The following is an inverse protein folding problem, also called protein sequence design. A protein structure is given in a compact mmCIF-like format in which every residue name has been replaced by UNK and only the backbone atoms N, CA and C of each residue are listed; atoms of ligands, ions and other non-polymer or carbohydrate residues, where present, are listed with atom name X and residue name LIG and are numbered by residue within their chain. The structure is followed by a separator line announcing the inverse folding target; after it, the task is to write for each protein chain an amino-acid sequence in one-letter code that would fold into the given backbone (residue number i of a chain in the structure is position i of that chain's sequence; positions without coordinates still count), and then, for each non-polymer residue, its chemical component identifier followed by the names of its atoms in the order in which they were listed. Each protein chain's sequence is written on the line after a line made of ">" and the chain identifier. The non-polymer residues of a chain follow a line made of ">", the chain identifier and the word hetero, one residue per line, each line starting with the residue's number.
data_IF_159425841110
#
_entry.id   IF_159425841110
#
_cell.length_a   1.000
_cell.length_b   1.000
_cell.length_c   1.000
_cell.angle_alpha   90.00
_cell.angle_beta   90.00
_cell.angle_gamma   90.00
#
_symmetry.space_group_name_H-M   'P 1'
#
loop_
_entity.id
_entity.type
_entity.pdbx_description
1 polymer ?
#
# COMPACT_ATOMS: atom_id res chain seq x y z
N UNK A 1 19.50 -32.15 -8.53
CA UNK A 1 19.88 -30.89 -8.11
C UNK A 1 19.45 -30.29 -7.05
N UNK A 2 18.11 -30.32 -6.91
CA UNK A 2 17.37 -29.16 -5.85
C UNK A 2 17.77 -30.06 -4.00
N UNK A 3 18.01 -31.13 -3.78
CA UNK A 3 18.60 -31.29 -2.43
C UNK A 3 20.21 -31.06 -2.50
N UNK A 4 20.95 -30.63 -3.10
CA UNK A 4 22.73 -30.60 -2.82
C UNK A 4 22.54 -28.98 -2.15
N UNK A 5 23.06 -28.70 -1.31
CA UNK A 5 24.13 -27.91 -0.52
C UNK A 5 24.68 -27.05 -1.16
N UNK A 6 24.55 -25.79 -1.21
CA UNK A 6 25.25 -24.62 -1.83
C UNK A 6 26.89 -24.98 -1.65
N UNK A 7 27.08 -25.77 -1.16
CA UNK A 7 28.38 -26.32 -1.16
C UNK A 7 28.71 -27.46 -2.23
N UNK A 8 27.41 -28.28 -2.29
CA UNK A 8 27.21 -29.16 -3.92
C UNK A 8 27.13 -28.32 -5.15
N UNK A 9 26.25 -27.46 -5.18
CA UNK A 9 26.07 -26.44 -6.34
C UNK A 9 26.52 -25.26 -6.35
N UNK A 10 28.09 -24.69 -6.51
CA UNK A 10 28.83 -23.69 -6.50
C UNK A 10 28.24 -22.81 -7.41
N UNK A 11 26.89 -23.05 -8.71
CA UNK A 11 26.51 -22.45 -9.98
C UNK A 11 25.12 -21.60 -9.20
N UNK A 12 24.72 -21.82 -8.45
CA UNK A 12 22.77 -21.91 -8.08
C UNK A 12 22.38 -20.30 -8.59
N UNK A 13 23.34 -19.39 -7.97
CA UNK A 13 23.47 -17.99 -7.61
C UNK A 13 22.95 -17.77 -9.48
N UNK A 14 24.51 -17.94 -9.98
CA UNK A 14 24.54 -17.75 -10.94
C UNK A 14 23.35 -18.21 -12.36
N UNK A 15 22.90 -19.59 -11.88
CA UNK A 15 21.63 -20.26 -12.39
C UNK A 15 20.22 -19.51 -12.38
N UNK A 16 20.11 -19.09 -10.96
CA UNK A 16 19.10 -17.82 -10.74
C UNK A 16 19.45 -16.74 -11.42
N UNK A 17 20.14 -16.13 -11.62
CA UNK A 17 20.54 -14.88 -12.39
C UNK A 17 20.13 -14.95 -13.94
N UNK A 18 20.69 -15.86 -14.50
CA UNK A 18 20.18 -16.40 -15.87
C UNK A 18 18.84 -16.43 -16.39
N UNK A 19 18.19 -17.35 -15.15
CA UNK A 19 16.74 -17.74 -15.45
C UNK A 19 15.71 -15.93 -14.98
N UNK A 20 16.41 -15.39 -14.12
CA UNK A 20 16.09 -14.14 -13.85
C UNK A 20 16.08 -13.33 -15.22
N UNK A 21 17.50 -13.05 -15.65
CA UNK A 21 17.71 -12.60 -17.07
C UNK A 21 16.90 -12.86 -18.27
N UNK A 22 16.36 -14.07 -18.14
CA UNK A 22 15.61 -14.78 -19.32
C UNK A 22 13.73 -14.16 -18.76
N UNK A 23 13.02 -14.47 -17.72
CA UNK A 23 12.14 -14.12 -17.16
C UNK A 23 12.19 -12.53 -17.53
N UNK A 24 12.80 -11.57 -17.25
CA UNK A 24 12.90 -10.05 -17.44
C UNK A 24 12.77 -9.84 -18.95
N UNK A 25 13.40 -10.64 -19.67
CA UNK A 25 13.68 -10.29 -20.85
C UNK A 25 12.11 -10.87 -21.75
N UNK A 26 11.76 -12.00 -21.50
CA UNK A 26 10.81 -12.80 -22.52
C UNK A 26 9.45 -13.07 -21.87
N UNK A 27 9.24 -12.36 -20.69
CA UNK A 27 8.34 -12.79 -19.57
C UNK A 27 8.24 -13.92 -18.78
N UNK A 28 7.74 -14.21 -17.83
CA UNK A 28 7.54 -15.45 -16.76
C UNK A 28 6.75 -16.39 -17.74
N UNK A 29 5.49 -16.52 -18.30
CA UNK A 29 4.88 -17.58 -18.89
C UNK A 29 5.77 -18.04 -20.12
N UNK A 30 6.34 -17.33 -21.16
CA UNK A 30 6.86 -18.24 -22.11
C UNK A 30 8.53 -18.64 -20.87
N UNK A 31 9.08 -18.61 -19.86
CA UNK A 31 10.12 -18.98 -19.35
C UNK A 31 9.36 -20.18 -18.71
N UNK A 32 7.91 -20.23 -18.51
CA UNK A 32 7.35 -21.34 -18.24
C UNK A 32 7.37 -22.39 -18.88
N UNK A 33 6.90 -22.09 -20.06
CA UNK A 33 6.71 -23.30 -21.45
C UNK A 33 7.94 -23.09 -21.88
N UNK A 34 9.19 -23.19 -21.82
CA UNK A 34 10.43 -23.22 -22.07
C UNK A 34 10.79 -24.08 -21.02
N UNK A 35 10.68 -24.11 -19.62
CA UNK A 35 11.02 -24.96 -18.73
C UNK A 35 10.13 -26.09 -18.31
N UNK A 36 9.13 -26.20 -19.66
CA UNK A 36 7.71 -27.51 -19.64
C UNK A 36 6.96 -27.37 -18.57
N UNK A 37 6.99 -26.43 -17.42
CA UNK A 37 6.31 -26.28 -16.33
C UNK A 37 5.12 -25.70 -16.61
N UNK A 38 4.14 -26.72 -16.77
CA UNK A 38 2.60 -26.59 -17.22
C UNK A 38 1.81 -25.86 -15.88
N UNK A 39 1.90 -25.74 -14.63
CA UNK A 39 1.66 -25.90 -13.69
C UNK A 39 2.32 -25.34 -12.59
N UNK A 40 2.48 -24.05 -11.85
CA UNK A 40 3.57 -23.74 -10.55
C UNK A 40 2.78 -24.99 -9.39
N UNK A 41 3.49 -25.83 -8.99
CA UNK A 41 3.55 -27.05 -8.09
C UNK A 41 4.27 -26.95 -7.31
N UNK A 42 4.05 -28.19 -6.09
CA UNK A 42 4.98 -28.17 -4.69
C UNK A 42 6.47 -28.56 -5.50
N UNK A 43 6.59 -28.71 -6.14
CA UNK A 43 7.69 -29.86 -7.13
C UNK A 43 8.43 -28.68 -7.59
N UNK A 44 7.84 -27.61 -7.99
CA UNK A 44 9.20 -26.51 -8.74
C UNK A 44 8.54 -25.00 -8.13
N UNK A 45 8.35 -25.04 -6.52
CA UNK A 45 8.04 -24.28 -6.00
C UNK A 45 9.34 -23.01 -6.13
N UNK A 46 10.47 -23.63 -6.19
CA UNK A 46 11.81 -23.07 -6.49
C UNK A 46 11.91 -22.06 -7.04
N UNK A 47 10.96 -21.89 -8.13
CA UNK A 47 10.78 -20.86 -8.90
C UNK A 47 10.12 -19.65 -8.26
N UNK A 48 9.51 -19.86 -7.74
CA UNK A 48 9.03 -18.49 -7.27
C UNK A 48 9.49 -17.23 -6.52
N UNK A 49 10.84 -17.44 -5.81
CA UNK A 49 11.94 -16.65 -5.52
C UNK A 49 12.44 -16.02 -6.68
N UNK A 50 12.46 -16.76 -7.53
CA UNK A 50 13.05 -15.82 -8.79
C UNK A 50 12.14 -15.07 -9.37
N UNK A 51 10.49 -15.63 -9.87
CA UNK A 51 9.68 -14.91 -10.61
C UNK A 51 9.55 -13.80 -9.74
N UNK A 52 9.41 -13.70 -8.59
CA UNK A 52 9.08 -12.69 -7.44
C UNK A 52 10.25 -11.64 -7.79
N UNK A 53 11.47 -11.48 -7.53
CA UNK A 53 12.88 -10.96 -8.27
C UNK A 53 12.59 -10.49 -9.52
N UNK A 54 12.08 -11.19 -10.20
CA UNK A 54 13.06 -10.97 -11.75
C UNK A 54 11.37 -10.34 -12.77
N UNK A 55 10.30 -10.38 -12.45
CA UNK A 55 9.06 -10.17 -13.18
C UNK A 55 8.88 -8.62 -13.25
N UNK A 56 9.10 -8.13 -14.70
CA UNK A 56 9.07 -6.51 -14.79
C UNK A 56 8.89 -6.70 -16.62
N UNK A 57 8.14 -5.95 -16.30
CA UNK A 57 7.01 -5.77 -17.64
C UNK A 57 6.17 -6.91 -18.16
N UNK A 58 6.00 -7.76 -17.78
CA UNK A 58 5.05 -8.24 -17.64
C UNK A 58 3.31 -8.36 -17.33
N UNK A 59 2.50 -9.42 -18.67
CA UNK A 59 1.15 -8.83 -18.36
C UNK A 59 0.35 -9.00 -17.38
N UNK A 60 -0.73 -8.47 -16.73
CA UNK A 60 -1.10 -8.82 -15.54
C UNK A 60 -2.52 -10.07 -16.02
N UNK A 61 -2.34 -10.43 -17.21
CA UNK A 61 -3.04 -11.57 -17.29
C UNK A 61 -2.35 -13.10 -17.16
N UNK A 62 -1.21 -12.88 -17.06
CA UNK A 62 -0.18 -13.93 -16.75
C UNK A 62 -0.69 -14.18 -14.19
N UNK A 63 -0.87 -13.15 -14.01
CA UNK A 63 -1.49 -13.01 -12.66
C UNK A 63 -2.85 -13.95 -12.54
N UNK A 64 -3.69 -13.07 -13.32
CA UNK A 64 -5.37 -13.26 -13.71
C UNK A 64 -6.00 -14.76 -13.92
N UNK A 65 -4.73 -15.29 -14.89
CA UNK A 65 -5.18 -16.56 -15.39
C UNK A 65 -4.68 -17.89 -14.95
N UNK A 66 -2.93 -17.63 -14.83
CA UNK A 66 -2.00 -18.66 -14.81
C UNK A 66 -2.05 -18.76 -12.81
N UNK A 67 -1.80 -17.42 -12.35
CA UNK A 67 -1.29 -17.73 -11.00
C UNK A 67 -2.84 -18.22 -10.15
N UNK A 68 -3.62 -17.05 -10.28
CA UNK A 68 -5.16 -17.12 -9.46
C UNK A 68 -5.43 -18.60 -9.86
N UNK A 69 -5.72 -19.39 -11.33
CA UNK A 69 -5.94 -20.71 -11.43
C UNK A 69 -5.21 -21.36 -10.86
N UNK A 70 -4.11 -21.43 -10.14
CA UNK A 70 -3.56 -22.36 -9.38
C UNK A 70 -3.93 -22.09 -7.80
N UNK A 71 -3.85 -20.46 -7.50
CA UNK A 71 -4.33 -20.18 -6.12
C UNK A 71 -5.96 -20.58 -5.69
N UNK A 72 -6.68 -20.46 -6.61
CA UNK A 72 -8.27 -21.15 -6.73
C UNK A 72 -8.05 -22.20 -6.73
N UNK A 73 -7.25 -23.24 -6.90
CA UNK A 73 -7.45 -24.80 -7.10
C UNK A 73 -6.76 -25.29 -5.68
N UNK A 74 -6.27 -24.47 -5.18
CA UNK A 74 -5.27 -24.82 -3.69
C UNK A 74 -6.10 -24.45 -2.89
N UNK A 75 -6.77 -23.45 -3.03
CA UNK A 75 -7.60 -23.09 -1.65
C UNK A 75 -8.64 -23.63 -1.69
N UNK A 76 -9.26 -24.43 -3.22
CA UNK A 76 -10.45 -25.35 -2.84
C UNK A 76 -9.72 -26.87 -2.14
N UNK A 77 -8.73 -27.28 -2.34
CA UNK A 77 -8.35 -28.33 -1.35
C UNK A 77 -8.15 -28.21 -0.34
N UNK A 78 -7.59 -27.13 0.22
CA UNK A 78 -7.99 -27.09 1.89
C UNK A 78 -8.81 -27.31 2.51
N UNK A 79 -10.43 -26.85 2.64
CA UNK A 79 -11.30 -27.91 3.68
C UNK A 79 -11.21 -29.21 2.97
N UNK A 80 -10.59 -29.80 2.62
CA UNK A 80 -10.56 -31.62 2.29
C UNK A 80 -9.64 -32.00 3.11
N UNK A 81 -8.33 -31.25 2.84
CA UNK A 81 -7.29 -31.59 3.84
C UNK A 81 -7.54 -31.38 5.49
N UNK A 82 -8.52 -30.60 5.75
CA UNK A 82 -9.12 -29.82 6.77
C UNK A 82 -10.07 -31.26 7.62
N UNK A 83 -10.70 -31.49 6.82
CA UNK A 83 -11.61 -33.00 6.96
C UNK A 83 -10.66 -34.28 6.88
N UNK A 84 -9.66 -34.63 6.15
CA UNK A 84 -9.07 -35.52 6.33
C UNK A 84 -7.90 -35.65 7.37
N UNK A 85 -8.02 -34.23 8.30
CA UNK A 85 -7.56 -34.26 9.89
C UNK A 85 -5.85 -33.97 9.34
N UNK A 86 -5.24 -33.56 7.84
CA UNK A 86 -4.21 -33.36 7.95
C UNK A 86 -3.76 -31.47 7.67
N UNK A 87 -3.91 -31.54 8.97
CA UNK A 87 -3.52 -30.52 9.55
C UNK A 87 -2.13 -29.60 8.46
N UNK A 88 -1.14 -30.05 8.72
CA UNK A 88 -0.14 -29.74 8.10
C UNK A 88 0.12 -29.60 6.63
N UNK A 89 -0.85 -30.28 6.09
CA UNK A 89 -0.68 -30.11 4.69
C UNK A 89 -1.56 -29.02 4.25
N UNK A 90 -2.51 -28.98 5.24
CA UNK A 90 -3.89 -28.02 5.18
C UNK A 90 -2.97 -26.22 5.41
N UNK A 91 -2.52 -26.45 6.17
CA UNK A 91 -1.31 -24.94 6.73
C UNK A 91 -0.12 -25.05 6.06
N UNK A 92 0.81 -26.35 4.99
CA UNK A 92 1.47 -25.93 4.15
C UNK A 92 0.96 -25.36 2.45
N UNK A 93 -0.34 -25.79 2.05
CA UNK A 93 -1.12 -25.20 1.17
C UNK A 93 -1.55 -23.91 1.25
N UNK A 94 -1.90 -23.37 2.55
CA UNK A 94 -1.99 -22.08 2.93
C UNK A 94 -0.53 -20.81 2.79
N UNK A 95 0.38 -21.70 3.34
CA UNK A 95 1.43 -20.82 2.79
C UNK A 95 1.84 -20.66 1.98
N UNK A 96 1.69 -21.62 0.98
CA UNK A 96 1.77 -22.02 -0.73
C UNK A 96 0.82 -20.93 -1.84
N UNK A 97 -0.70 -21.12 -1.12
CA UNK A 97 -1.12 -19.80 -1.56
C UNK A 97 -0.47 -17.97 -1.26
N UNK A 98 0.33 -18.05 -0.23
CA UNK A 98 0.79 -17.04 0.41
C UNK A 98 1.96 -16.39 -0.24
N UNK A 99 2.43 -17.49 -0.92
CA UNK A 99 3.94 -17.23 -1.94
C UNK A 99 3.55 -17.30 -3.25
N UNK A 100 2.40 -17.34 -3.33
CA UNK A 100 2.02 -17.25 -5.31
C UNK A 100 1.13 -15.89 -5.54
N UNK A 101 0.63 -15.32 -3.87
CA UNK A 101 0.11 -14.04 -4.16
C UNK A 101 1.26 -12.86 -4.08
N UNK A 102 2.90 -13.70 -3.21
CA UNK A 102 3.69 -12.66 -3.28
C UNK A 102 4.08 -12.33 -4.31
N UNK A 103 4.10 -13.05 -5.34
CA UNK A 103 4.09 -12.62 -7.41
C UNK A 103 3.14 -11.05 -7.21
N UNK A 104 2.60 -11.22 -7.11
CA UNK A 104 1.51 -10.16 -7.24
C UNK A 104 2.14 -8.43 -7.64
N UNK A 105 2.93 -8.15 -6.50
CA UNK A 105 3.99 -7.01 -6.46
C UNK A 105 4.51 -6.95 -7.87
N UNK A 106 5.30 -7.75 -8.16
CA UNK A 106 6.10 -7.82 -9.00
C UNK A 106 5.30 -7.97 -10.67
N UNK A 107 4.35 -8.93 -10.58
CA UNK A 107 3.40 -8.86 -11.84
C UNK A 107 3.28 -6.86 -11.73
N UNK A 108 2.88 -6.28 -11.08
CA UNK A 108 2.55 -4.86 -11.15
C UNK A 108 4.00 -4.56 -10.97
N UNK A 109 5.06 -4.39 -11.67
CA UNK A 109 6.18 -3.82 -12.24
C UNK A 109 6.16 -3.78 -13.26
N UNK A 110 5.56 -2.01 -14.05
CA UNK A 110 5.63 -1.56 -15.23
C UNK A 110 4.52 -2.95 -16.64
N UNK A 111 3.72 -2.97 -15.76
CA UNK A 111 3.19 -4.00 -16.62
C UNK A 111 2.73 -3.69 -17.88
N UNK A 112 2.50 -4.16 -18.92
CA UNK A 112 1.88 -3.87 -20.55
C UNK A 112 0.74 -3.78 -20.78
N UNK A 113 -0.22 -3.93 -19.69
CA UNK A 113 -1.65 -3.87 -20.00
C UNK A 113 -2.49 -3.53 -19.17
N UNK A 114 -1.99 -2.86 -18.25
CA UNK A 114 -3.01 -1.95 -17.17
C UNK A 114 -4.45 -1.56 -17.56
N UNK A 115 -3.96 -0.30 -18.33
CA UNK A 115 -5.73 0.32 -18.98
C UNK A 115 -6.44 -1.26 -19.08
N UNK A 116 -6.45 -2.19 -20.13
CA UNK A 116 -7.17 -3.29 -20.67
C UNK A 116 -7.61 -4.17 -19.39
N UNK A 117 -6.67 -4.58 -18.26
CA UNK A 117 -6.46 -5.51 -17.66
C UNK A 117 -6.52 -4.98 -15.81
N UNK A 118 -6.95 -4.03 -15.98
CA UNK A 118 -7.07 -3.34 -14.46
C UNK A 118 -8.62 -3.84 -13.53
N UNK A 119 -9.59 -3.87 -14.74
CA UNK A 119 -11.31 -4.17 -14.67
C UNK A 119 -10.94 -4.90 -13.85
N UNK A 120 -10.74 -6.10 -14.11
CA UNK A 120 -10.56 -7.55 -13.66
C UNK A 120 -10.06 -7.85 -12.66
N UNK A 121 -8.39 -7.21 -12.59
CA UNK A 121 -7.88 -6.99 -11.32
C UNK A 121 -8.40 -6.64 -10.51
N UNK A 122 -9.10 -5.16 -10.05
CA UNK A 122 -9.70 -4.52 -9.25
C UNK A 122 -10.58 -5.47 -8.47
N UNK A 123 -11.07 -6.21 -9.00
CA UNK A 123 -12.05 -7.21 -8.71
C UNK A 123 -11.74 -7.76 -7.75
N UNK A 124 -10.82 -8.62 -8.63
CA UNK A 124 -9.74 -9.71 -6.82
C UNK A 124 -9.18 -8.92 -6.00
N UNK A 125 -8.80 -7.53 -5.99
CA UNK A 125 -8.05 -7.06 -5.47
C UNK A 125 -9.23 -6.51 -4.31
N UNK A 126 -10.00 -6.11 -4.34
CA UNK A 126 -11.56 -5.80 -3.69
C UNK A 126 -11.68 -6.46 -2.58
N UNK A 127 -11.87 -7.73 -3.55
CA UNK A 127 -12.65 -9.16 -2.82
C UNK A 127 -10.79 -9.95 -1.95
N UNK A 128 -10.35 -9.67 -2.14
CA UNK A 128 -9.21 -10.34 -1.40
C UNK A 128 -8.98 -9.41 -0.19
N UNK A 129 -9.23 -8.14 -0.33
CA UNK A 129 -8.38 -6.96 0.84
C UNK A 129 -9.62 -6.84 2.03
N UNK A 130 -11.29 -7.38 1.70
CA UNK A 130 -12.50 -7.87 2.47
C UNK A 130 -12.00 -8.88 3.31
N UNK A 131 -11.95 -9.95 2.36
CA UNK A 131 -11.37 -11.83 2.56
C UNK A 131 -10.33 -12.08 3.50
N UNK A 132 -9.47 -11.70 3.50
CA UNK A 132 -8.07 -12.35 3.26
C UNK A 132 -6.91 -11.38 3.92
N UNK A 133 -7.22 -10.81 5.32
CA UNK A 133 -6.22 -9.79 6.13
C UNK A 133 -5.18 -10.02 5.63
N UNK A 134 -4.15 -11.46 6.09
CA UNK A 134 -2.79 -11.67 5.57
C UNK A 134 -1.98 -11.20 4.33
N UNK A 135 -3.29 -10.67 3.14
CA UNK A 135 -2.64 -10.84 1.92
C UNK A 135 -2.81 -8.84 1.90
N UNK A 136 -3.35 -8.79 2.63
CA UNK A 136 -3.86 -6.62 2.65
C UNK A 136 -2.56 -6.19 2.55
N UNK A 137 -1.06 -6.67 3.09
CA UNK A 137 0.26 -5.82 2.63
C UNK A 137 0.79 -5.91 1.18
N UNK A 138 0.57 -6.97 0.68
CA UNK A 138 0.80 -7.53 -1.08
C UNK A 138 -0.21 -6.43 -1.60
N UNK A 139 -1.48 -6.45 -1.37
CA UNK A 139 -2.42 -6.11 -2.23
C UNK A 139 -1.81 -4.55 -2.19
N UNK A 140 -1.46 -3.56 -0.81
CA UNK A 140 -1.63 -2.54 -0.76
C UNK A 140 -0.25 -1.98 -1.75
N UNK A 141 1.07 -3.03 -1.44
CA UNK A 141 2.01 -2.68 -2.09
C UNK A 141 2.20 -2.62 -3.70
N UNK A 142 0.87 -3.45 -4.30
CA UNK A 142 0.86 -3.87 -5.63
C UNK A 142 0.13 -2.84 -6.01
N UNK A 143 -0.54 -2.11 -5.37
CA UNK A 143 -1.55 -0.51 -6.09
C UNK A 143 -0.68 0.27 -5.81
N UNK A 144 0.34 0.79 -5.02
CA UNK A 144 1.18 1.44 -4.72
C UNK A 144 2.43 1.27 -5.93
N UNK A 145 2.69 0.25 -6.30
CA UNK A 145 3.76 -0.17 -7.11
C UNK A 145 2.98 0.59 -8.89
N UNK A 146 2.03 0.43 -9.00
CA UNK A 146 0.73 0.73 -10.34
C UNK A 146 0.98 2.24 -10.05
N UNK A 147 0.61 2.83 -9.13
CA UNK A 147 0.15 3.78 -9.51
C UNK A 147 1.82 4.57 -8.73
N UNK A 148 2.90 4.34 -8.47
CA UNK A 148 3.66 5.54 -8.17
C UNK A 148 4.85 5.38 -9.62
N UNK A 149 4.54 4.36 -10.54
CA UNK A 149 5.54 3.81 -11.69
C UNK A 149 4.60 4.93 -12.75
N UNK A 150 3.36 4.94 -12.90
CA UNK A 150 2.46 5.78 -13.67
C UNK A 150 2.58 6.90 -13.44
N UNK A 151 2.49 7.50 -12.13
CA UNK A 151 3.12 9.22 -11.67
C UNK A 151 4.19 9.43 -11.94
N UNK A 152 5.65 8.94 -12.01
CA UNK A 152 7.05 9.10 -12.89
C UNK A 152 6.92 9.26 -13.44
N UNK A 153 6.40 8.42 -14.56
CA UNK A 153 5.89 8.67 -16.34
C UNK A 153 6.05 9.99 -16.75
N UNK A 154 4.42 10.48 -15.85
CA UNK A 154 3.84 11.75 -16.36
C UNK A 154 5.01 12.79 -16.00
N UNK A 155 5.86 12.82 -14.64
CA UNK A 155 6.71 13.63 -14.34
C UNK A 155 8.15 13.96 -15.07
N UNK A 156 8.22 12.66 -15.72
CA UNK A 156 9.36 12.67 -16.58
C UNK A 156 9.57 13.86 -17.84
N UNK A 157 9.76 14.95 -18.02
CA UNK A 157 9.95 15.68 -19.02
C UNK A 157 10.70 15.66 -20.11
N UNK A 158 12.01 15.22 -19.42
CA UNK A 158 12.83 14.81 -20.74
C UNK A 158 13.66 13.18 -20.63
N UNK A 159 13.65 12.55 -21.56
CA UNK A 159 14.21 11.38 -21.78
C UNK A 159 15.54 10.90 -21.48
N UNK A 160 16.43 12.08 -21.29
CA UNK A 160 17.79 11.63 -20.25
C UNK A 160 17.47 11.47 -19.82
N UNK A 161 16.64 11.81 -18.45
CA UNK A 161 15.85 11.53 -17.08
C UNK A 161 15.68 9.92 -16.51
N UNK A 162 15.44 9.87 -17.94
CA UNK A 162 15.41 7.48 -17.60
C UNK A 162 16.38 7.15 -17.88
N UNK A 163 17.30 7.87 -17.86
CA UNK A 163 18.95 7.16 -18.62
C UNK A 163 19.79 7.20 -17.16
N UNK A 164 19.53 8.02 -16.55
CA UNK A 164 20.73 8.54 -15.37
C UNK A 164 20.35 7.49 -13.78
N UNK A 165 19.76 6.29 -13.81
CA UNK A 165 19.78 5.07 -12.55
C UNK A 165 20.59 3.99 -13.59
N UNK A 166 22.15 4.10 -13.19
CA UNK A 166 23.04 3.13 -13.60
C UNK A 166 22.73 1.64 -12.73
N UNK A 167 21.65 1.38 -11.97
CA UNK A 167 21.74 0.55 -11.39
C UNK A 167 20.17 -0.29 -11.95
N UNK A 168 20.01 0.12 -13.01
CA UNK A 168 18.59 -0.41 -13.36
C UNK A 168 19.17 -1.68 -14.54
N UNK A 169 18.08 -2.49 -14.18
CA UNK A 169 18.27 -3.86 -15.35
C UNK A 169 17.90 -3.64 -16.60
N UNK A 170 18.28 -3.60 -17.69
CA UNK A 170 18.19 -4.05 -19.29
C UNK A 170 16.52 -4.25 -19.68
N UNK A 171 15.94 -4.73 -18.53
CA UNK A 171 14.91 -5.48 -18.72
C UNK A 171 13.57 -4.51 -17.89
N UNK A 172 14.46 -3.26 -16.85
CA UNK A 172 13.61 -2.60 -16.44
C UNK A 172 13.46 -1.16 -17.37
N UNK A 173 14.64 -0.72 -17.78
CA UNK A 173 14.57 0.28 -18.70
C UNK A 173 13.86 -0.16 -19.78
N UNK A 174 13.88 -1.21 -20.59
CA UNK A 174 12.74 -1.61 -21.75
C UNK A 174 11.65 -1.32 -21.33
N UNK A 175 10.72 -1.79 -19.83
CA UNK A 175 9.65 -1.60 -19.46
C UNK A 175 9.43 -0.29 -19.21
N UNK A 176 10.63 0.68 -18.45
CA UNK A 176 10.29 1.76 -18.20
C UNK A 176 10.11 2.38 -19.67
N UNK A 177 10.53 2.86 -20.70
CA UNK A 177 10.33 3.13 -22.11
C UNK A 177 9.14 3.42 -22.57
N UNK A 178 7.97 2.14 -21.91
CA UNK A 178 6.79 1.78 -22.68
C UNK A 178 6.12 2.04 -21.85
N UNK A 179 6.23 2.81 -20.73
CA UNK A 179 5.07 3.66 -20.17
C UNK A 179 5.28 5.35 -20.90
N UNK A 180 4.79 5.87 -21.51
CA UNK A 180 5.24 6.92 -22.36
C UNK A 180 4.06 7.80 -21.44
N UNK A 181 3.70 8.71 -21.74
CA UNK A 181 2.50 9.82 -20.96
C UNK A 181 1.63 9.40 -21.44
N UNK A 182 0.92 8.88 -22.26
CA UNK A 182 0.02 8.97 -23.23
C UNK A 182 -0.47 7.29 -22.38
N UNK A 183 -0.15 6.32 -22.35
CA UNK A 183 0.11 4.95 -21.36
C UNK A 183 -0.20 5.49 -20.27
N UNK A 184 0.67 6.02 -19.95
CA UNK A 184 0.31 6.53 -18.60
C UNK A 184 -0.41 6.94 -17.65
N UNK A 185 -1.23 8.22 -18.31
CA UNK A 185 -2.73 8.73 -18.59
C UNK A 185 -3.78 8.00 -18.71
N UNK A 186 -3.77 6.82 -20.03
CA UNK A 186 -4.78 6.00 -19.51
C UNK A 186 -4.70 4.75 -18.36
N UNK A 187 -3.71 4.27 -18.01
CA UNK A 187 -3.40 3.64 -16.94
C UNK A 187 -4.05 3.99 -15.72
N UNK A 188 -3.73 5.38 -15.10
CA UNK A 188 -4.30 6.27 -14.40
C UNK A 188 -5.85 6.78 -14.12
N UNK A 189 -6.22 6.51 -15.62
CA UNK A 189 -7.51 6.73 -15.96
C UNK A 189 -8.43 6.04 -15.54
N UNK A 190 -8.08 4.29 -15.72
CA UNK A 190 -8.61 3.60 -15.55
C UNK A 190 -8.38 3.08 -13.74
N UNK A 191 -7.30 3.11 -13.32
CA UNK A 191 -7.20 3.12 -11.85
C UNK A 191 -7.88 4.09 -11.04
N UNK A 192 -8.15 5.05 -11.56
CA UNK A 192 -9.13 6.56 -10.74
C UNK A 192 -10.25 6.01 -11.20
N UNK A 193 -10.85 5.37 -11.97
CA UNK A 193 -12.55 5.14 -12.15
C UNK A 193 -12.66 4.17 -10.97
N UNK A 194 -12.24 3.17 -10.44
CA UNK A 194 -11.94 2.62 -8.85
C UNK A 194 -11.37 3.20 -7.82
N UNK A 195 -10.90 4.28 -7.74
CA UNK A 195 -10.46 4.97 -6.52
C UNK A 195 -11.68 5.18 -5.19
N UNK A 196 -12.79 5.29 -5.50
CA UNK A 196 -13.73 5.42 -4.19
C UNK A 196 -14.21 4.38 -3.73
N UNK A 197 -14.13 3.06 -4.47
CA UNK A 197 -13.90 1.87 -3.79
C UNK A 197 -13.34 1.32 -3.28
N UNK A 198 -11.92 1.39 -3.45
CA UNK A 198 -10.75 1.07 -3.08
C UNK A 198 -10.36 2.23 -1.62
N UNK A 199 -11.17 3.34 -1.51
CA UNK A 199 -11.00 4.47 -0.49
C UNK A 199 -12.07 3.59 0.37
N UNK A 200 -13.27 3.64 -0.10
CA UNK A 200 -14.49 3.27 1.30
C UNK A 200 -14.17 1.56 1.88
N UNK A 201 -13.26 0.63 1.12
CA UNK A 201 -12.97 -0.47 1.67
C UNK A 201 -11.51 -0.26 2.57
N UNK A 202 -10.47 0.44 1.89
CA UNK A 202 -9.38 0.46 2.80
C UNK A 202 -9.62 1.52 4.23
N UNK A 203 -10.77 2.34 4.09
CA UNK A 203 -11.25 2.89 5.15
C UNK A 203 -11.83 2.43 6.13
N UNK A 204 -12.57 1.28 5.51
CA UNK A 204 -13.47 0.63 6.63
C UNK A 204 -12.53 -0.16 7.51
N UNK A 205 -11.42 -0.87 6.87
CA UNK A 205 -10.35 -1.74 7.25
C UNK A 205 -9.51 -1.03 8.13
N UNK A 206 -9.05 0.19 7.59
CA UNK A 206 -8.11 1.54 8.70
C UNK A 206 -8.89 1.27 9.93
N UNK A 207 -10.20 1.20 9.89
CA UNK A 207 -11.06 1.38 11.25
C UNK A 207 -10.75 0.83 12.15
N UNK A 208 -10.82 -0.76 11.36
CA UNK A 208 -10.90 -1.67 12.32
C UNK A 208 -9.90 -2.31 12.19
N UNK A 209 -8.67 -2.31 12.27
CA UNK A 209 -7.53 -2.64 12.15
C UNK A 209 -6.58 -2.27 13.46
N UNK A 210 -5.72 -3.42 13.68
CA UNK A 210 -4.51 -2.88 14.69
C UNK A 210 -4.01 -1.87 14.34
N UNK A 211 -2.57 -1.72 15.18
CA UNK A 211 -1.69 -0.85 15.34
C UNK A 211 -0.29 -1.20 14.15
N UNK A 212 -0.57 -2.32 13.57
CA UNK A 212 0.51 -3.07 12.57
C UNK A 212 0.07 -2.86 11.37
N UNK A 213 -1.38 -2.90 11.24
CA UNK A 213 -1.55 -2.73 9.64
C UNK A 213 -1.34 -1.38 8.71
N UNK A 214 -1.46 -0.66 10.06
CA UNK A 214 -1.76 0.98 9.70
C UNK A 214 -0.99 1.55 9.08
N UNK A 215 0.54 0.44 8.81
CA UNK A 215 1.87 0.95 8.36
C UNK A 215 1.93 0.36 6.72
N UNK A 216 1.23 -0.38 6.15
CA UNK A 216 0.53 -0.38 4.82
C UNK A 216 -0.41 0.08 4.26
N UNK A 217 -1.26 0.71 5.20
CA UNK A 217 -2.62 0.86 4.83
C UNK A 217 -2.10 2.14 4.44
N UNK A 218 -1.80 2.89 5.29
CA UNK A 218 -1.39 4.34 5.09
C UNK A 218 -1.08 4.80 3.91
N UNK A 219 0.69 4.41 2.84
CA UNK A 219 0.43 4.72 2.51
C UNK A 219 -0.37 4.49 1.07
N UNK A 220 -1.05 2.94 0.46
CA UNK A 220 -1.77 3.11 -0.01
C UNK A 220 -2.76 3.76 -0.37
N UNK A 221 -3.71 4.59 1.08
CA UNK A 221 -4.51 5.04 0.82
C UNK A 221 -4.43 7.02 -0.07
N UNK A 222 -2.71 7.03 0.51
CA UNK A 222 -1.98 8.19 0.15
C UNK A 222 -1.90 8.46 -1.20
N UNK A 223 -1.63 6.96 -1.76
CA UNK A 223 -1.27 7.08 -3.15
C UNK A 223 -2.59 6.79 -3.78
N UNK A 224 -3.70 6.29 -3.86
CA UNK A 224 -5.07 6.40 -4.11
C UNK A 224 -5.73 7.61 -4.10
N UNK A 225 -4.96 8.38 -2.93
CA UNK A 225 -5.69 9.63 -2.85
C UNK A 225 -5.82 10.97 -3.76
N UNK A 226 -4.21 10.39 -4.15
CA UNK A 226 -3.39 11.18 -4.78
C UNK A 226 -3.96 11.42 -6.14
N UNK A 227 -4.50 10.52 -6.90
CA UNK A 227 -5.28 10.26 -8.38
C UNK A 227 -6.74 10.48 -8.62
N UNK A 228 -7.32 10.72 -6.97
CA UNK A 228 -8.59 10.49 -6.98
C UNK A 228 -9.33 11.79 -7.34
N UNK A 229 -10.36 12.16 -7.88
CA UNK A 229 -11.14 13.23 -7.63
C UNK A 229 -11.42 14.01 -6.16
N UNK A 230 -10.70 15.50 -6.29
CA UNK A 230 -10.72 16.26 -4.93
C UNK A 230 -12.25 15.65 -4.49
N UNK A 231 -13.75 15.68 -4.90
CA UNK A 231 -15.00 15.88 -4.07
C UNK A 231 -14.77 14.40 -3.57
N UNK A 232 -14.51 13.38 -4.30
CA UNK A 232 -14.64 11.74 -3.42
C UNK A 232 -13.17 12.02 -2.08
N UNK A 233 -11.90 12.56 -2.42
CA UNK A 233 -11.27 12.31 -0.80
C UNK A 233 -11.84 13.57 -0.32
N UNK A 234 -12.57 14.68 -0.26
CA UNK A 234 -13.11 15.44 0.27
C UNK A 234 -14.18 14.78 0.86
N UNK A 235 -15.02 14.01 1.17
CA UNK A 235 -16.03 13.32 0.95
C UNK A 235 -15.63 12.38 1.94
N UNK A 236 -14.74 11.13 1.95
CA UNK A 236 -14.16 10.47 3.35
C UNK A 236 -13.21 11.70 4.25
N UNK A 237 -12.49 12.63 3.85
CA UNK A 237 -11.64 13.61 5.12
C UNK A 237 -13.02 14.14 5.70
N UNK A 238 -14.12 14.93 4.92
CA UNK A 238 -14.85 15.38 6.65
C UNK A 238 -15.28 14.22 7.56
N UNK A 239 -16.31 12.92 6.17
CA UNK A 239 -16.55 11.91 7.22
C UNK A 239 -15.28 11.53 8.44
N UNK A 240 -14.05 11.58 8.13
CA UNK A 240 -13.17 11.33 9.17
C UNK A 240 -12.77 12.27 10.38
N UNK A 241 -13.10 13.55 9.60
CA UNK A 241 -13.15 15.02 10.90
C UNK A 241 -14.22 15.13 11.41
N UNK A 242 -15.55 14.60 11.10
CA UNK A 242 -16.79 14.98 11.88
C UNK A 242 -16.40 13.65 13.31
N UNK A 243 -16.48 12.66 12.48
CA UNK A 243 -15.61 11.37 13.56
C UNK A 243 -14.55 12.11 14.60
N UNK A 244 -13.62 12.32 14.48
CA UNK A 244 -12.76 12.97 15.12
C UNK A 244 -13.31 14.13 16.29
N UNK A 245 -14.09 14.76 15.77
CA UNK A 245 -14.50 15.80 16.52
C UNK A 245 -15.89 15.38 17.66
N UNK A 246 -16.89 14.46 17.52
CA UNK A 246 -17.45 13.73 17.97
C UNK A 246 -16.55 12.69 18.99
N UNK A 247 -15.50 11.95 18.92
CA UNK A 247 -14.82 11.45 19.46
C UNK A 247 -13.79 12.28 20.14
N UNK A 248 -13.59 13.64 19.98
CA UNK A 248 -12.95 14.59 21.14
C UNK A 248 -13.96 15.24 21.90
N UNK A 249 -15.00 15.35 21.64
CA UNK A 249 -16.58 15.88 22.47
C UNK A 249 -16.41 14.78 23.13
N UNK A 250 -16.80 13.67 23.30
CA UNK A 250 -16.54 11.99 24.26
C UNK A 250 -15.58 12.56 25.52
N UNK A 251 -14.74 12.34 24.77
CA UNK A 251 -13.53 12.74 25.99
C UNK A 251 -13.27 13.99 26.58
N UNK A 252 -13.26 14.93 26.22
CA UNK A 252 -13.84 16.01 26.96
C UNK A 252 -14.99 16.37 27.84
N UNK A 253 -15.90 15.53 27.41
CA UNK A 253 -17.04 15.43 28.58
C UNK A 253 -16.74 14.53 29.37
N UNK A 254 -15.66 13.65 29.54
CA UNK A 254 -15.36 12.56 30.28
C UNK A 254 -14.43 13.16 31.40
N UNK A 255 -13.61 13.64 31.06
CA UNK A 255 -12.82 14.17 31.98
C UNK A 255 -13.80 15.65 33.09
N UNK A 256 -14.67 15.75 33.10
CA UNK A 256 -15.42 16.77 33.94
C UNK A 256 -16.46 15.85 35.26
N UNK A 257 -16.66 14.46 34.12
CA UNK A 257 -17.49 13.81 35.41
C UNK A 257 -16.39 12.40 36.08
N UNK A 258 -15.25 13.18 36.52
CA UNK A 258 -14.41 12.34 37.50
C UNK A 258 -14.71 11.35 38.51
N UNK A 259 -16.21 10.39 39.18
CA UNK A 259 -16.54 9.94 39.87
C UNK A 259 -17.08 8.73 39.65
N UNK A 260 -17.05 8.64 39.06
CA UNK A 260 -17.50 6.59 38.52
C UNK A 260 -16.21 5.41 38.24
N UNK A 261 -16.07 4.61 38.95
CA UNK A 261 -15.33 3.45 38.99
C UNK A 261 -15.36 2.67 37.24
N UNK A 262 -15.95 3.09 36.27
CA UNK A 262 -16.03 2.44 34.86
C UNK A 262 -15.45 3.27 33.84
N UNK A 263 -14.78 4.05 34.09
CA UNK A 263 -14.39 5.34 33.22
C UNK A 263 -12.95 4.94 32.06
N UNK A 264 -11.97 3.84 32.51
CA UNK A 264 -10.94 3.52 32.05
C UNK A 264 -10.90 2.75 30.38
N UNK A 265 -11.66 1.97 30.34
CA UNK A 265 -11.83 1.44 28.93
C UNK A 265 -12.42 2.30 27.65
N UNK A 266 -13.18 3.06 28.45
CA UNK A 266 -13.99 4.23 27.08
C UNK A 266 -13.25 5.11 26.76
N UNK A 267 -12.65 5.90 27.84
CA UNK A 267 -12.04 7.04 27.41
C UNK A 267 -10.64 6.43 26.60
N UNK A 268 -10.16 5.37 27.00
CA UNK A 268 -8.83 4.48 26.12
C UNK A 268 -9.58 4.30 24.30
N UNK A 269 -10.10 3.58 24.76
CA UNK A 269 -10.85 3.22 23.27
C UNK A 269 -11.62 4.77 22.41
N UNK A 270 -11.55 5.97 22.80
CA UNK A 270 -11.90 7.34 22.24
C UNK A 270 -10.53 7.69 21.99
N UNK A 271 -9.71 7.81 22.73
CA UNK A 271 -8.30 8.54 22.20
C UNK A 271 -7.69 7.94 21.29
N UNK A 272 -7.64 6.02 20.99
CA UNK A 272 -7.21 5.51 20.22
C UNK A 272 -8.33 6.07 18.74
N UNK A 273 -9.12 6.03 18.63
CA UNK A 273 -10.32 6.09 17.75
C UNK A 273 -9.40 7.71 17.38
N UNK A 274 -9.34 8.85 18.06
CA UNK A 274 -9.04 9.94 17.27
C UNK A 274 -7.50 10.12 17.17
N UNK A 275 -7.11 9.33 17.78
CA UNK A 275 -5.78 9.00 17.05
C UNK A 275 -5.05 8.48 15.74
N UNK A 276 -6.12 7.44 15.64
CA UNK A 276 -6.33 6.87 14.58
C UNK A 276 -7.47 7.57 12.97
N UNK A 277 -8.05 8.47 13.40
CA UNK A 277 -9.03 9.46 12.32
C UNK A 277 -8.12 10.21 12.40
N UNK A 278 -7.16 10.83 13.09
CA UNK A 278 -6.32 12.43 12.56
C UNK A 278 -5.07 11.73 11.22
N UNK A 279 -4.50 10.22 11.76
CA UNK A 279 -3.35 9.67 11.23
C UNK A 279 -4.31 9.43 9.39
N UNK A 280 -5.40 8.87 9.60
CA UNK A 280 -6.43 8.85 8.07
C UNK A 280 -6.55 9.73 7.73
N UNK A 281 -6.72 10.76 7.99
CA UNK A 281 -7.34 12.52 7.63
C UNK A 281 -6.00 12.96 7.13
N UNK A 282 -4.81 12.58 7.51
CA UNK A 282 -3.61 13.11 7.42
C UNK A 282 -3.19 11.72 5.86
N UNK A 283 -3.36 10.71 5.85
CA UNK A 283 -3.45 10.00 4.56
C UNK A 283 -4.28 10.45 3.36
N UNK A 284 -5.38 11.07 3.16
CA UNK A 284 -5.85 11.47 2.32
C UNK A 284 -5.60 12.81 1.76
N UNK A 285 -4.38 13.50 2.72
CA UNK A 285 -3.85 14.91 1.79
C UNK A 285 -3.31 14.56 0.71
N UNK A 286 -2.75 14.03 -0.16
CA UNK A 286 -2.35 14.23 -1.07
C UNK A 286 -3.40 14.60 -2.34
N UNK A 287 -4.65 14.60 -2.15
CA UNK A 287 -5.90 14.56 -3.08
C UNK A 287 -6.40 15.43 -2.54
N UNK A 288 -6.56 16.07 -0.97
CA UNK A 288 -6.90 17.23 -0.37
C UNK A 288 -6.84 18.43 -1.41
N UNK A 289 -7.94 19.42 -1.55
CA UNK A 289 -7.54 20.83 -1.10
C UNK A 289 -7.33 22.06 -0.60
N UNK A 290 -7.10 23.18 -0.47
CA UNK A 290 -5.68 23.81 0.33
C UNK A 290 -7.03 24.23 1.62
N UNK A 291 -8.15 24.66 1.74
CA UNK A 291 -8.99 24.73 2.20
C UNK A 291 -8.93 23.33 3.63
N UNK A 292 -8.79 22.09 2.91
CA UNK A 292 -9.72 20.95 3.80
C UNK A 292 -8.23 20.75 4.79
N UNK A 293 -6.92 20.74 3.96
CA UNK A 293 -5.63 20.78 4.59
C UNK A 293 -5.45 21.59 5.96
N UNK A 294 -6.60 23.27 5.71
CA UNK A 294 -6.33 24.18 6.48
C UNK A 294 -7.21 23.82 7.64
N UNK A 295 -8.41 22.95 7.16
CA UNK A 295 -9.27 22.57 8.23
C UNK A 295 -8.35 21.62 9.16
N UNK A 296 -7.76 20.91 8.28
CA UNK A 296 -7.15 19.57 9.21
C UNK A 296 -6.17 20.25 9.84
N UNK A 297 -4.89 21.26 9.81
CA UNK A 297 -4.11 22.01 10.67
C UNK A 297 -5.07 22.56 11.91
N UNK A 298 -6.03 22.90 11.74
CA UNK A 298 -6.68 23.55 13.00
C UNK A 298 -7.19 22.27 14.18
N UNK A 299 -7.10 20.87 13.30
CA UNK A 299 -7.41 20.37 14.47
C UNK A 299 -5.97 19.72 14.65
N UNK A 300 -4.77 19.51 14.12
CA UNK A 300 -3.68 19.18 14.24
C UNK A 300 -3.03 20.07 15.47
N UNK A 301 -3.18 21.48 15.39
CA UNK A 301 -2.80 22.36 16.39
C UNK A 301 -3.05 22.17 17.99
N UNK A 302 -4.36 21.57 18.21
CA UNK A 302 -4.92 21.36 19.67
C UNK A 302 -4.23 20.56 20.14
N UNK A 303 -4.23 19.36 19.22
CA UNK A 303 -3.98 17.93 19.22
C UNK A 303 -2.55 17.74 19.66
N UNK A 304 -1.29 18.73 19.41
CA UNK A 304 0.13 18.67 19.37
C UNK A 304 0.07 19.45 21.25
N UNK A 305 -0.72 19.56 21.86
CA UNK A 305 -0.95 20.10 23.58
C UNK A 305 -1.82 18.93 24.20
N UNK A 306 -2.56 18.38 23.43
CA UNK A 306 -3.08 17.21 23.84
C UNK A 306 -2.30 16.51 25.15
N UNK A 307 -2.73 16.07 26.47
CA UNK A 307 -2.50 15.42 27.48
C UNK A 307 -2.38 14.00 27.19
N UNK A 308 -3.10 13.17 26.34
CA UNK A 308 -2.70 11.79 25.89
C UNK A 308 -1.42 12.08 24.97
N UNK A 309 -0.44 11.15 25.48
CA UNK A 309 0.79 10.93 24.46
C UNK A 309 0.75 10.16 23.13
N UNK A 310 -0.42 9.88 22.96
CA UNK A 310 -0.48 9.02 21.79
C UNK A 310 -1.11 9.91 20.56
N UNK A 311 -2.13 10.56 20.98
CA UNK A 311 -2.40 11.98 19.79
C UNK A 311 -1.35 12.45 19.93
N UNK A 312 -0.99 13.37 21.31
CA UNK A 312 0.31 14.02 20.80
C UNK A 312 1.19 13.66 20.05
N UNK A 313 1.82 12.49 20.02
CA UNK A 313 2.43 11.71 18.95
C UNK A 313 2.07 11.52 17.65
N UNK A 314 0.94 11.34 17.51
CA UNK A 314 0.18 11.28 15.94
C UNK A 314 0.56 12.62 15.53
N UNK A 315 0.04 13.50 15.99
CA UNK A 315 -0.41 14.97 15.87
C UNK A 315 1.11 15.84 15.63
N UNK A 316 2.29 14.89 16.03
CA UNK A 316 3.26 15.60 15.48
C UNK A 316 3.76 14.68 14.39
N UNK A 317 3.73 13.67 13.67
CA UNK A 317 3.41 12.90 12.45
C UNK A 317 2.92 13.61 11.50
N UNK A 318 1.82 13.84 11.94
CA UNK A 318 0.72 14.62 10.51
C UNK A 318 1.25 15.87 10.60
N UNK A 319 1.98 16.69 11.72
CA UNK A 319 2.48 18.24 11.39
C UNK A 319 3.42 17.68 10.50
N UNK A 320 4.71 16.74 10.42
CA UNK A 320 5.87 16.69 9.71
C UNK A 320 5.38 16.34 8.22
N UNK A 321 4.22 15.39 7.70
CA UNK A 321 3.46 15.15 6.82
C UNK A 321 2.87 16.44 6.55
N UNK A 322 2.53 16.97 6.74
CA UNK A 322 1.93 18.41 6.37
C UNK A 322 2.60 19.39 5.77
N UNK A 323 4.46 19.48 6.67
CA UNK A 323 5.26 20.29 6.43
C UNK A 323 5.60 19.53 5.10
N UNK A 324 5.87 18.34 4.91
CA UNK A 324 6.52 17.88 3.53
C UNK A 324 5.72 18.28 2.24
N UNK A 325 4.29 18.09 2.42
CA UNK A 325 3.15 18.08 1.06
C UNK A 325 3.37 20.02 0.72
N UNK A 326 3.24 20.78 1.95
CA UNK A 326 3.53 22.62 1.93
C UNK A 326 4.31 22.78 1.14
N UNK A 327 5.89 22.28 1.35
CA UNK A 327 6.96 22.68 1.01
C UNK A 327 6.88 22.25 -0.58
N UNK A 328 6.09 21.20 -1.11
CA UNK A 328 5.95 21.10 -2.44
C UNK A 328 4.94 22.12 -2.88
N UNK A 329 4.30 22.77 -2.38
CA UNK A 329 3.21 23.71 -2.92
C UNK A 329 3.40 25.25 -2.77
N UNK A 330 4.51 25.79 -2.56
CA UNK A 330 4.67 27.03 -2.18
C UNK A 330 3.68 27.54 -1.75
N UNK A 331 2.83 27.58 -0.61
CA UNK A 331 2.11 27.79 -0.18
C UNK A 331 2.74 29.31 0.97
N UNK A 332 1.90 31.06 0.03
CA UNK A 332 2.83 31.58 0.81
C UNK A 332 2.12 32.40 2.30
N UNK A 333 1.52 31.19 3.18
CA UNK A 333 1.78 31.13 4.35
C UNK A 333 2.80 30.65 5.21
N UNK A 334 4.16 30.18 4.61
CA UNK A 334 5.04 29.61 4.96
C UNK A 334 5.98 30.37 6.57
N UNK A 335 5.46 31.87 6.44
CA UNK A 335 5.99 32.39 7.74
C UNK A 335 5.39 32.00 8.47
N UNK A 336 3.67 32.00 8.89
CA UNK A 336 2.80 31.53 9.89
C UNK A 336 3.04 29.78 10.70
N UNK A 337 3.90 29.06 8.99
CA UNK A 337 3.83 27.67 9.82
C UNK A 337 4.57 27.20 10.07
N UNK A 338 5.90 27.94 10.40
CA UNK A 338 7.54 28.22 10.89
C UNK A 338 7.34 28.53 11.73
N UNK A 339 6.11 30.25 12.39
CA UNK A 339 6.06 30.68 13.27
C UNK A 339 5.74 29.51 14.73
N UNK A 340 4.93 29.09 14.34
CA UNK A 340 3.97 27.55 15.31
C UNK A 340 4.77 26.76 15.67
N UNK A 341 5.79 26.54 14.75
CA UNK A 341 6.63 24.88 15.46
C UNK A 341 8.00 25.80 16.11
N UNK A 342 8.64 27.07 15.47
CA UNK A 342 9.21 27.49 16.70
C UNK A 342 8.55 28.17 17.93
N UNK A 343 7.39 28.29 18.16
CA UNK A 343 6.57 28.81 18.72
C UNK A 343 6.11 27.42 20.12
N UNK A 344 6.27 26.42 19.46
CA UNK A 344 5.64 24.57 20.13
C UNK A 344 7.28 24.63 20.70
N UNK A 345 7.94 24.33 20.09
CA UNK A 345 9.85 24.27 20.68
C UNK A 345 10.21 24.89 21.73
N UNK A 346 9.82 26.34 21.69
CA UNK A 346 9.69 27.25 22.50
C UNK A 346 9.46 26.83 23.62
N UNK A 347 8.25 26.63 23.73
CA UNK A 347 7.26 26.04 25.12
C UNK A 347 7.71 24.83 25.77
N UNK A 348 8.46 23.75 24.89
CA UNK A 348 8.77 22.58 25.23
C UNK A 348 10.17 22.72 26.16
N UNK A 349 11.07 23.80 25.57
CA UNK A 349 12.24 23.91 26.21
C UNK A 349 12.01 25.06 27.61
N UNK A 350 10.86 25.72 28.21
CA UNK A 350 10.48 26.72 29.21
C UNK A 350 9.97 26.22 30.22
N UNK A 351 9.88 24.47 29.67
CA UNK A 351 9.20 23.75 31.17
C UNK A 351 10.34 22.32 31.69
N UNK A 352 11.61 22.64 31.55
CA UNK A 352 12.71 22.03 32.05
C UNK A 352 13.52 23.03 33.42
#
# INVERSE_FOLDING_TARGET
>A
MQNMSDDDFSFRKQLNACLGSAISAMGPKNVLDILHIQSISVENEWILPILERHIVGASLQFFLRDILGIVRAVEKSIPKLLKDDKLFSAKRAEGYVYSLWSLLPSCCNYPCDTSSSFRVLQNVLCDTLQNQPDLRGIICSSIQILIKQNKEALSITNKEDILVDAELSKSERRAKERYTKESAEENLKEIRAFSSKFLEILCSIFMSSSKDAIGFLQPAISEIASISDKDVVGKFFLDAIRKLLDATKAVNAQQLNDGSMQIEDNSNTNNMTRALLLEFAASLMPGLDAKSINVLFSYVKPAIKDNDSMNQKRAYKVLSMLLKVCFCFQLVNFVKYICCVCLVQAQAHSLE
#
